data_IF_607709731735
#
_entry.id   IF_607709731735
#
_cell.length_a   1.000
_cell.length_b   1.000
_cell.length_c   1.000
_cell.angle_alpha   90.00
_cell.angle_beta   90.00
_cell.angle_gamma   90.00
#
_symmetry.space_group_name_H-M   'P 1'
#
loop_
_entity.id
_entity.type
_entity.pdbx_description
1 polymer ?
#
# COMPACT_ATOMS: atom_id res chain seq x y z
N UNK A 1 23.71 3.86 1.29
CA UNK A 1 24.50 2.56 2.00
C UNK A 1 25.34 2.26 1.67
N UNK A 2 25.73 1.49 2.38
CA UNK A 2 27.11 0.59 1.98
C UNK A 2 27.46 -0.64 1.89
N UNK A 3 25.98 -1.07 2.15
CA UNK A 3 25.77 -2.90 1.31
C UNK A 3 24.63 -2.64 1.64
N UNK A 4 24.05 -3.57 0.60
CA UNK A 4 22.54 -4.05 0.48
C UNK A 4 22.04 -4.50 1.77
N UNK A 5 21.24 -3.78 2.77
CA UNK A 5 20.68 -4.15 3.88
C UNK A 5 19.89 -5.55 3.76
N UNK A 6 19.60 -5.90 5.02
CA UNK A 6 19.30 -7.46 5.00
C UNK A 6 17.40 -7.60 4.73
N UNK A 7 17.17 -6.42 4.96
CA UNK A 7 15.36 -6.27 4.69
C UNK A 7 15.23 -6.27 3.28
N UNK A 8 15.99 -5.44 2.74
CA UNK A 8 16.64 -5.33 0.84
C UNK A 8 16.40 -6.83 0.54
N UNK A 9 17.14 -7.42 1.07
CA UNK A 9 17.66 -9.04 0.51
C UNK A 9 16.58 -9.81 0.49
N UNK A 10 15.90 -9.69 2.02
CA UNK A 10 14.73 -10.56 1.78
C UNK A 10 13.14 -9.99 0.47
N UNK A 11 13.46 -8.52 0.72
CA UNK A 11 12.48 -8.23 -0.18
C UNK A 11 12.79 -8.73 -1.70
N UNK A 12 14.14 -8.76 -1.97
CA UNK A 12 14.37 -8.89 -3.08
C UNK A 12 14.22 -10.49 -3.62
N UNK A 13 14.58 -11.29 -2.82
CA UNK A 13 14.53 -12.80 -2.90
C UNK A 13 12.55 -12.76 -3.40
N UNK A 14 11.79 -12.15 -2.41
CA UNK A 14 10.22 -12.58 -2.67
C UNK A 14 9.75 -12.04 -4.00
N UNK A 15 10.43 -10.90 -4.27
CA UNK A 15 10.01 -10.22 -5.20
C UNK A 15 10.44 -11.02 -7.28
N UNK A 16 11.69 -11.61 -6.68
CA UNK A 16 12.41 -12.36 -7.76
C UNK A 16 11.64 -13.25 -8.35
N UNK A 17 11.12 -14.29 -7.10
CA UNK A 17 10.35 -15.32 -7.68
C UNK A 17 8.58 -14.88 -8.41
N UNK A 18 8.47 -14.10 -8.86
CA UNK A 18 7.25 -13.10 -9.36
C UNK A 18 7.66 -12.53 -11.01
N UNK A 19 6.93 -13.18 -11.82
CA UNK A 19 6.81 -12.32 -13.21
C UNK A 19 6.95 -10.93 -13.33
N UNK A 20 8.01 -10.17 -13.61
CA UNK A 20 8.06 -8.46 -13.63
C UNK A 20 8.51 -8.48 -12.03
N UNK A 21 8.79 -9.22 -11.09
CA UNK A 21 9.56 -8.49 -10.06
C UNK A 21 10.82 -8.09 -9.58
N UNK A 22 11.62 -8.27 -10.74
CA UNK A 22 12.80 -7.48 -11.67
C UNK A 22 13.00 -5.88 -10.53
N UNK A 23 11.78 -5.79 -11.79
CA UNK A 23 11.33 -4.14 -12.26
C UNK A 23 10.88 -4.08 -11.22
N UNK A 24 10.04 -4.72 -10.36
CA UNK A 24 9.45 -4.10 -8.88
C UNK A 24 10.61 -3.35 -8.08
N UNK A 25 12.10 -4.66 -8.07
CA UNK A 25 12.82 -4.36 -7.22
C UNK A 25 13.79 -3.34 -7.41
N UNK A 26 13.84 -2.95 -8.68
CA UNK A 26 15.11 -2.25 -9.83
C UNK A 26 14.34 -0.69 -8.73
N UNK A 27 12.84 -0.60 -9.23
CA UNK A 27 12.12 0.75 -8.85
C UNK A 27 12.19 0.65 -6.97
N UNK A 28 11.99 -0.21 -6.55
CA UNK A 28 12.38 -0.03 -5.07
C UNK A 28 13.94 0.61 -4.16
N UNK A 29 14.72 -0.19 -5.74
CA UNK A 29 16.02 0.66 -5.47
C UNK A 29 16.20 1.97 -5.84
N UNK A 30 15.50 2.13 -6.36
CA UNK A 30 15.43 3.66 -7.34
C UNK A 30 14.59 4.80 -5.95
N UNK A 31 14.12 4.52 -5.26
CA UNK A 31 13.52 5.41 -4.24
C UNK A 31 14.32 5.43 -3.43
N UNK A 32 15.53 4.84 -3.35
CA UNK A 32 17.17 5.01 -2.19
C UNK A 32 17.53 6.36 -2.44
N UNK A 33 17.81 6.76 -3.82
CA UNK A 33 18.12 8.46 -4.29
C UNK A 33 17.20 9.30 -3.99
N UNK A 34 15.83 9.11 -3.81
CA UNK A 34 15.49 10.18 -3.76
C UNK A 34 14.44 10.02 -1.94
N UNK A 35 15.05 9.63 -1.18
CA UNK A 35 14.04 9.83 0.07
C UNK A 35 15.71 9.19 1.07
N UNK A 36 15.33 9.64 2.43
CA UNK A 36 16.20 9.24 3.27
C UNK A 36 16.25 7.79 3.19
N UNK A 37 17.35 7.67 3.92
CA UNK A 37 18.07 6.38 4.23
C UNK A 37 17.26 4.92 5.69
N UNK A 38 16.80 5.87 6.05
CA UNK A 38 16.33 5.48 7.05
C UNK A 38 14.55 5.03 7.30
N UNK A 39 14.18 5.83 6.29
CA UNK A 39 12.75 6.07 6.02
C UNK A 39 12.47 5.16 5.25
N UNK A 40 13.29 4.83 3.99
CA UNK A 40 12.97 3.62 2.51
C UNK A 40 13.92 2.30 3.87
N UNK A 41 14.18 2.44 4.88
CA UNK A 41 14.72 0.58 5.54
C UNK A 41 13.46 0.45 6.39
N UNK A 42 13.28 1.84 7.03
CA UNK A 42 11.66 1.57 7.67
C UNK A 42 10.41 1.20 7.33
N UNK A 43 10.47 1.66 5.94
CA UNK A 43 9.31 1.43 4.88
C UNK A 43 9.33 0.07 4.34
N UNK A 44 10.65 -0.32 3.66
CA UNK A 44 10.87 -1.89 3.74
C UNK A 44 10.70 -3.25 4.75
N UNK A 45 10.87 -2.75 5.99
CA UNK A 45 10.56 -3.11 6.84
C UNK A 45 9.17 -3.68 7.66
N UNK A 46 8.18 -2.27 7.01
CA UNK A 46 6.95 -2.78 7.49
C UNK A 46 6.60 -3.20 6.33
N UNK A 47 6.55 -3.02 4.50
CA UNK A 47 5.73 -3.85 4.01
C UNK A 47 6.53 -5.55 3.89
N UNK A 48 7.45 -5.76 4.64
CA UNK A 48 7.62 -7.20 4.88
C UNK A 48 6.84 -8.03 5.73
N UNK A 49 6.40 -7.18 6.80
CA UNK A 49 5.03 -7.81 7.22
C UNK A 49 4.20 -8.35 6.70
N UNK A 50 4.17 -8.02 5.58
CA UNK A 50 2.54 -8.17 4.69
C UNK A 50 2.90 -9.47 4.08
N UNK A 51 1.59 -10.77 3.97
CA UNK A 51 1.85 -11.44 3.75
C UNK A 51 2.54 -11.92 2.15
N UNK A 52 2.22 -10.78 1.47
CA UNK A 52 2.74 -10.65 -0.33
C UNK A 52 3.13 -9.07 -0.30
N UNK A 53 4.45 -8.58 -0.05
CA UNK A 53 5.18 -7.60 -0.61
C UNK A 53 4.95 -7.33 -1.40
N UNK A 54 5.52 -6.06 -1.76
CA UNK A 54 5.17 -5.71 -3.48
C UNK A 54 5.97 -3.63 -3.31
N UNK A 55 6.29 -3.78 -4.53
CA UNK A 55 6.41 -1.93 -4.81
C UNK A 55 5.73 -0.85 -4.36
N UNK A 56 4.52 -1.86 -4.30
CA UNK A 56 2.73 -0.40 -3.63
C UNK A 56 2.88 -0.82 -2.58
N UNK A 57 3.07 -1.84 -1.51
CA UNK A 57 3.46 -1.88 -0.29
C UNK A 57 4.82 -1.05 0.41
N UNK A 58 5.67 -0.94 0.01
CA UNK A 58 6.96 -0.17 0.36
C UNK A 58 6.64 1.40 0.23
N UNK A 59 5.86 2.15 -0.96
CA UNK A 59 5.18 3.15 -1.69
C UNK A 59 4.27 3.84 -0.75
N UNK A 60 3.21 2.57 -0.23
CA UNK A 60 2.91 3.18 1.16
C UNK A 60 2.92 3.10 2.38
N UNK A 61 3.47 2.38 2.84
CA UNK A 61 4.65 2.73 3.93
C UNK A 61 5.59 3.88 4.11
N UNK A 62 6.19 4.12 3.16
CA UNK A 62 7.43 5.37 2.90
C UNK A 62 5.65 6.82 2.75
N UNK A 63 4.98 6.95 2.11
CA UNK A 63 3.94 7.78 2.18
C UNK A 63 3.42 7.79 3.74
N UNK A 64 3.04 6.77 4.66
CA UNK A 64 2.14 6.94 5.77
C UNK A 64 3.87 7.16 6.68
N UNK A 65 5.17 7.04 6.25
CA UNK A 65 6.62 7.64 7.26
C UNK A 65 6.76 8.91 7.33
N UNK A 66 6.19 9.81 6.08
CA UNK A 66 6.49 10.71 5.85
C UNK A 66 5.15 12.19 5.67
N UNK A 67 4.23 11.69 5.51
CA UNK A 67 2.66 12.19 5.91
C UNK A 67 2.57 12.45 6.97
N UNK A 68 1.72 14.07 7.46
CA UNK A 68 1.35 14.25 8.57
C UNK A 68 0.62 13.24 9.42
N UNK A 69 0.51 13.12 10.94
CA UNK A 69 -0.18 12.27 11.54
C UNK A 69 -1.80 12.10 10.74
N UNK A 70 -2.07 10.77 10.97
CA UNK A 70 -3.62 10.47 10.29
C UNK A 70 -4.47 11.60 11.23
N UNK A 71 -5.83 12.37 10.27
CA UNK A 71 -6.35 13.12 11.32
C UNK A 71 -7.18 11.86 11.97
N UNK A 72 -7.85 12.62 13.63
CA UNK A 72 -8.51 12.44 14.12
C UNK A 72 -9.26 11.36 13.50
N UNK A 73 -9.91 10.63 14.09
CA UNK A 73 -11.57 10.08 13.63
C UNK A 73 -12.51 11.29 13.89
N UNK A 74 -13.36 11.51 13.19
CA UNK A 74 -14.71 11.90 13.17
C UNK A 74 -15.80 11.57 13.91
N UNK A 75 -15.63 11.63 14.94
CA UNK A 75 -16.82 11.64 15.78
C UNK A 75 -18.54 12.15 14.89
N UNK A 76 -19.22 11.23 14.22
CA UNK A 76 -20.03 11.86 12.96
C UNK A 76 -21.01 12.63 14.02
N UNK A 77 -21.61 13.67 14.57
CA UNK A 77 -22.75 13.70 15.32
C UNK A 77 -23.91 13.40 15.13
N UNK A 78 -24.21 13.07 13.73
CA UNK A 78 -25.24 12.49 12.48
C UNK A 78 -25.60 10.91 12.71
N UNK A 79 -26.31 10.35 13.31
CA UNK A 79 -27.10 9.24 13.40
C UNK A 79 -27.58 8.91 12.54
N UNK A 80 -27.59 7.85 11.95
CA UNK A 80 -28.34 7.26 10.50
C UNK A 80 -29.60 7.12 10.82
N UNK A 81 -30.89 8.06 10.26
CA UNK A 81 -31.98 8.07 10.25
C UNK A 81 -32.67 6.79 9.76
N UNK A 82 -32.02 6.47 8.56
CA UNK A 82 -32.15 4.83 7.68
C UNK A 82 -30.70 4.17 7.50
N UNK A 83 -30.47 2.96 8.04
CA UNK A 83 -29.65 2.22 7.85
C UNK A 83 -29.42 2.02 6.18
N UNK A 84 -28.28 1.92 5.39
CA UNK A 84 -28.16 1.49 4.49
C UNK A 84 -28.25 0.00 4.45
N UNK A 85 -29.27 -0.12 3.45
CA UNK A 85 -29.30 -1.51 3.16
C UNK A 85 -28.64 -1.85 1.46
N UNK A 86 -28.07 -2.61 1.72
CA UNK A 86 -26.85 -3.87 0.60
C UNK A 86 -28.00 -4.49 0.05
N UNK A 87 -28.48 -3.03 -1.06
CA UNK A 87 -29.52 -3.94 -1.90
C UNK A 87 -29.15 -3.89 -2.94
N UNK A 88 -28.12 -5.28 -3.42
CA UNK A 88 -27.47 -5.26 -4.87
C UNK A 88 -28.39 -5.29 -6.15
N UNK A 89 -29.75 -5.78 -5.97
CA UNK A 89 -30.62 -6.01 -6.64
C UNK A 89 -30.82 -4.62 -7.39
N UNK A 90 -31.10 -3.35 -6.52
CA UNK A 90 -31.09 -1.99 -6.90
C UNK A 90 -30.82 -1.06 -8.38
N UNK A 91 -29.08 -1.87 -8.21
CA UNK A 91 -28.39 -1.81 -9.72
C UNK A 91 -28.33 -2.69 -10.29
N UNK A 92 -28.60 -3.91 -10.57
CA UNK A 92 -29.19 -4.97 -11.52
C UNK A 92 -30.29 -4.18 -12.28
N UNK A 93 -31.59 -3.71 -11.41
CA UNK A 93 -32.57 -3.14 -11.78
C UNK A 93 -32.35 -1.78 -13.08
N UNK A 94 -31.03 -1.25 -12.65
CA UNK A 94 -30.58 -0.03 -13.40
C UNK A 94 -29.83 -0.43 -14.59
N UNK A 95 -29.69 -1.46 -14.68
CA UNK A 95 -28.53 -2.19 -15.47
C UNK A 95 -29.28 -2.20 -16.72
N UNK A 96 -30.20 -3.13 -16.42
CA UNK A 96 -31.43 -3.20 -17.45
C UNK A 96 -32.02 -2.39 -18.05
N UNK A 97 -32.19 -1.15 -17.02
CA UNK A 97 -33.09 -0.50 -17.55
C UNK A 97 -32.55 0.73 -18.73
N UNK A 98 -30.87 0.41 -18.90
CA UNK A 98 -30.28 1.14 -19.57
C UNK A 98 -29.41 0.51 -20.75
N UNK A 99 -29.49 -0.45 -21.02
CA UNK A 99 -29.90 -1.59 -21.92
C UNK A 99 -31.00 -0.91 -23.02
#
# INVERSE_FOLDING_TARGET
FSELPENFRQLQEILLHRPGGDHEMVDVLSLVLMHDERLIDQAVTAALEIERPSKQHVLNCLGRLSDAPRPQPLTPPLRLVIEPIADNQRYDRLRERNR
#
